data_IF_556974682667
#
_entry.id   IF_556974682667
#
_cell.length_a   1.000
_cell.length_b   1.000
_cell.length_c   1.000
_cell.angle_alpha   90.00
_cell.angle_beta   90.00
_cell.angle_gamma   90.00
#
_symmetry.space_group_name_H-M   'P 1'
#
loop_
_entity.id
_entity.type
_entity.pdbx_description
1 polymer ?
#
# COMPACT_ATOMS: atom_id res chain seq x y z
N UNK A 1 17.17 11.80 20.35
CA UNK A 1 16.21 11.87 19.09
C UNK A 1 16.97 10.07 19.33
N UNK A 2 15.69 9.50 18.43
CA UNK A 2 16.06 7.89 18.60
C UNK A 2 16.69 7.74 17.18
N UNK A 3 18.06 7.36 16.97
CA UNK A 3 18.52 6.96 15.58
C UNK A 3 17.98 5.03 15.49
N UNK A 4 17.04 5.22 14.56
CA UNK A 4 16.50 3.76 14.48
C UNK A 4 17.51 3.15 14.01
N UNK A 5 17.85 1.72 14.84
CA UNK A 5 19.59 0.97 14.33
C UNK A 5 19.45 0.54 12.72
N UNK A 6 17.98 0.43 11.75
CA UNK A 6 18.00 0.73 10.73
C UNK A 6 16.49 0.99 10.28
N UNK A 7 16.59 1.21 9.17
CA UNK A 7 15.35 1.79 7.76
C UNK A 7 15.72 1.38 7.05
N UNK A 8 14.06 1.33 5.82
CA UNK A 8 14.45 1.40 4.37
C UNK A 8 14.45 2.04 3.55
N UNK A 9 14.87 2.03 2.67
CA UNK A 9 14.88 3.28 1.24
C UNK A 9 14.39 2.91 0.58
N UNK A 10 12.75 3.56 0.28
CA UNK A 10 12.56 3.29 -1.23
C UNK A 10 13.12 4.49 -2.48
N UNK A 11 13.04 3.67 -3.35
CA UNK A 11 13.75 4.37 -4.69
C UNK A 11 12.06 4.07 -5.90
N UNK A 12 11.53 5.10 -6.08
CA UNK A 12 10.11 5.17 -6.23
C UNK A 12 9.73 5.82 -7.53
N UNK A 13 9.76 4.99 -8.77
CA UNK A 13 9.42 5.10 -10.19
C UNK A 13 8.60 5.10 -10.77
N UNK A 14 7.41 6.15 -11.04
CA UNK A 14 5.78 6.02 -11.15
C UNK A 14 5.90 5.95 -12.83
N UNK A 15 5.57 4.98 -13.64
CA UNK A 15 5.33 4.91 -14.76
C UNK A 15 4.54 5.29 -15.75
N UNK A 16 3.21 5.26 -15.06
CA UNK A 16 2.21 6.30 -15.31
C UNK A 16 1.41 6.98 -14.05
N UNK A 17 1.03 7.97 -14.34
CA UNK A 17 -0.06 8.95 -12.93
C UNK A 17 -0.95 9.44 -13.31
N UNK A 18 -1.77 9.48 -12.69
CA UNK A 18 -3.21 9.91 -12.86
C UNK A 18 -3.43 11.31 -11.91
N UNK A 19 -4.55 12.33 -12.19
CA UNK A 19 -4.09 13.42 -11.51
C UNK A 19 -4.61 13.51 -9.78
N UNK A 20 -4.99 12.68 -9.57
CA UNK A 20 -4.93 11.94 -8.25
C UNK A 20 -4.16 11.45 -7.09
N UNK A 21 -3.05 11.04 -8.18
CA UNK A 21 -1.75 10.37 -7.34
C UNK A 21 -1.15 11.65 -6.56
N UNK A 22 -0.33 10.66 -5.29
CA UNK A 22 0.00 11.96 -4.78
C UNK A 22 1.92 12.01 -4.94
N UNK A 23 2.43 10.68 -5.39
CA UNK A 23 3.68 10.50 -6.38
C UNK A 23 3.90 10.25 -7.44
N UNK A 24 4.13 11.80 -7.70
CA UNK A 24 3.53 11.91 -9.69
C UNK A 24 5.31 12.00 -10.23
N UNK A 25 6.38 11.83 -9.39
CA UNK A 25 7.94 11.45 -9.83
C UNK A 25 8.49 10.87 -9.21
N UNK A 26 9.44 10.40 -9.80
CA UNK A 26 10.64 9.73 -8.70
C UNK A 26 11.49 10.24 -8.01
N UNK A 27 10.99 9.50 -6.93
CA UNK A 27 12.09 10.19 -5.26
C UNK A 27 12.22 9.20 -4.73
N UNK A 28 13.00 9.42 -3.50
CA UNK A 28 13.34 8.42 -2.36
C UNK A 28 12.35 8.49 -1.21
N UNK A 29 11.81 7.62 -1.03
CA UNK A 29 11.44 7.76 0.54
C UNK A 29 12.17 7.21 1.80
N UNK A 30 12.43 7.38 2.89
CA UNK A 30 13.04 6.75 4.11
C UNK A 30 11.77 6.10 5.14
N UNK A 31 11.71 5.05 5.36
CA UNK A 31 10.29 3.76 6.13
C UNK A 31 11.33 3.32 6.83
N UNK A 32 10.93 3.96 8.29
CA UNK A 32 11.13 3.23 9.47
C UNK A 32 10.55 2.54 10.44
N UNK A 33 9.24 1.88 9.73
CA UNK A 33 8.59 1.22 10.16
C UNK A 33 7.53 0.55 9.35
N UNK A 34 6.33 -0.53 10.02
CA UNK A 34 5.73 -0.71 8.74
C UNK A 34 4.05 -0.08 8.70
N UNK A 35 4.20 0.68 9.40
CA UNK A 35 3.22 2.11 9.01
C UNK A 35 3.57 2.77 8.33
N UNK A 36 4.87 3.52 8.12
CA UNK A 36 5.38 3.99 7.35
C UNK A 36 4.92 3.42 5.70
N UNK A 37 5.82 2.50 6.11
CA UNK A 37 5.42 1.23 4.57
C UNK A 37 4.15 1.10 4.12
N UNK A 38 3.18 0.95 4.72
CA UNK A 38 2.03 0.85 4.37
C UNK A 38 1.26 2.02 3.57
N UNK A 39 1.51 3.14 4.55
CA UNK A 39 1.15 4.56 3.94
C UNK A 39 1.89 4.69 2.30
N UNK A 40 3.52 4.66 2.15
CA UNK A 40 4.03 4.58 0.98
C UNK A 40 3.44 3.71 -0.15
N UNK A 41 3.05 2.65 0.49
CA UNK A 41 2.34 1.69 -0.88
C UNK A 41 0.93 2.10 -1.14
N UNK A 42 0.19 2.59 -0.20
CA UNK A 42 -0.70 3.17 0.06
C UNK A 42 -1.28 4.36 -1.67
N UNK A 43 0.15 5.25 -1.56
CA UNK A 43 0.18 6.14 -2.06
C UNK A 43 0.60 6.43 -3.30
N UNK A 44 1.18 5.40 -3.59
CA UNK A 44 2.25 4.64 -5.09
C UNK A 44 1.11 4.76 -6.41
N UNK A 45 1.34 5.18 -7.21
CA UNK A 45 0.65 5.06 -8.38
C UNK A 45 0.50 3.16 -8.42
N UNK A 46 -0.50 3.29 -9.46
CA UNK A 46 -1.37 1.61 -9.64
C UNK A 46 -0.02 1.15 -10.36
N UNK A 47 1.13 1.86 -11.45
CA UNK A 47 1.60 1.29 -12.36
C UNK A 47 3.18 2.24 -11.97
N UNK A 48 3.76 1.61 -11.16
CA UNK A 48 4.96 1.87 -10.36
C UNK A 48 6.44 1.05 -10.23
N UNK A 49 7.35 1.14 -10.39
CA UNK A 49 8.74 0.13 -10.19
C UNK A 49 9.28 0.93 -9.38
N UNK A 50 9.77 0.06 -7.64
CA UNK A 50 10.58 0.77 -6.97
C UNK A 50 11.29 -0.57 -6.85
N UNK A 51 12.41 0.19 -5.92
CA UNK A 51 13.77 -0.57 -5.13
C UNK A 51 13.67 -0.32 -3.43
N UNK A 52 13.96 -1.17 -2.98
CA UNK A 52 13.99 -0.78 -1.40
C UNK A 52 15.65 -1.40 -1.34
N UNK A 53 16.41 -1.09 -0.59
CA UNK A 53 17.55 -1.02 0.21
C UNK A 53 17.13 -0.90 1.96
N UNK A 54 17.07 -2.24 2.50
CA UNK A 54 17.81 -2.35 4.02
C UNK A 54 18.63 -2.06 4.36
N UNK A 55 18.59 -0.85 5.06
CA UNK A 55 19.87 0.00 6.03
C UNK A 55 19.73 -0.70 7.45
N UNK A 56 21.03 -1.00 7.84
CA UNK A 56 21.27 -1.16 9.24
C UNK A 56 23.01 -0.56 9.94
N UNK A 57 22.77 0.82 10.72
CA UNK A 57 24.21 1.48 11.04
C UNK A 57 24.67 1.23 10.00
N UNK A 58 24.12 1.99 8.81
CA UNK A 58 24.72 2.37 7.35
C UNK A 58 25.42 1.72 6.80
N UNK A 59 24.61 0.47 6.51
CA UNK A 59 24.96 -0.97 5.80
C UNK A 59 23.84 -1.43 5.35
N UNK A 60 24.10 -1.45 3.78
CA UNK A 60 22.72 -2.27 2.97
C UNK A 60 23.14 -4.00 3.11
N UNK A 61 22.43 -3.96 3.63
CA UNK A 61 21.87 -5.68 4.74
C UNK A 61 21.01 -6.65 3.99
N UNK A 62 20.32 -5.74 2.86
CA UNK A 62 19.84 -6.25 1.35
C UNK A 62 19.25 -5.35 0.78
N UNK A 63 18.83 -5.97 -0.38
CA UNK A 63 17.90 -5.31 -1.51
C UNK A 63 16.74 -5.92 -2.27
N UNK A 64 15.59 -5.33 -2.97
CA UNK A 64 14.64 -5.80 -3.72
C UNK A 64 13.95 -4.77 -4.64
N UNK A 65 13.60 -5.35 -5.75
CA UNK A 65 13.16 -4.99 -6.80
C UNK A 65 11.71 -5.38 -7.29
N UNK A 66 10.92 -4.25 -7.18
CA UNK A 66 9.45 -4.77 -7.20
C UNK A 66 8.46 -3.82 -8.58
N UNK A 67 7.68 -4.29 -9.31
CA UNK A 67 6.70 -3.86 -9.87
C UNK A 67 5.32 -3.64 -9.03
N UNK A 68 4.94 -2.74 -9.07
CA UNK A 68 3.23 -2.48 -8.63
C UNK A 68 1.99 -2.68 -9.58
N UNK A 69 1.27 -2.99 -9.66
CA UNK A 69 -0.08 -2.87 -10.35
C UNK A 69 -0.93 -2.34 -9.69
N UNK A 70 -2.19 -2.05 -9.98
CA UNK A 70 -3.54 -1.90 -8.89
C UNK A 70 -4.15 -3.54 -8.46
N UNK A 71 -3.66 -4.52 -8.75
CA UNK A 71 -4.21 -5.91 -7.88
C UNK A 71 -3.08 -6.04 -7.33
N UNK A 72 -1.83 -6.35 -7.73
CA UNK A 72 -0.34 -7.15 -7.12
C UNK A 72 0.19 -6.34 -7.31
N UNK A 73 1.81 -6.82 -6.17
CA UNK A 73 2.91 -6.30 -6.82
C UNK A 73 3.45 -7.87 -6.80
N UNK A 74 4.48 -7.67 -8.03
CA UNK A 74 5.53 -8.74 -8.79
C UNK A 74 6.84 -8.37 -8.41
N UNK A 75 7.34 -9.24 -7.47
CA UNK A 75 8.96 -9.48 -6.79
C UNK A 75 9.53 -9.99 -7.84
N UNK A 76 10.51 -8.60 -8.69
CA UNK A 76 11.76 -8.71 -9.87
C UNK A 76 12.95 -9.21 -9.15
N UNK A 77 13.04 -8.89 -7.85
CA UNK A 77 14.59 -9.52 -7.43
C UNK A 77 14.43 -9.09 -5.98
N UNK A 78 15.01 -10.46 -5.58
CA UNK A 78 15.42 -9.90 -3.61
C UNK A 78 16.10 -10.53 -3.16
N UNK A 79 17.11 -10.03 -2.25
CA UNK A 79 18.43 -10.71 -1.94
C UNK A 79 18.94 -10.01 -0.64
N UNK A 80 19.53 -11.20 0.11
CA UNK A 80 19.72 -10.34 1.82
C UNK A 80 18.59 -10.70 2.46
N UNK A 81 18.51 -9.65 3.35
CA UNK A 81 17.07 -9.31 3.77
C UNK A 81 15.92 -9.08 3.63
N UNK A 82 16.09 -8.72 2.51
CA UNK A 82 14.85 -8.17 1.87
C UNK A 82 13.80 -9.21 1.27
N UNK A 83 14.51 -10.76 1.31
CA UNK A 83 13.69 -11.71 0.84
C UNK A 83 12.54 -11.51 1.87
N UNK A 84 11.31 -11.80 1.07
CA UNK A 84 9.72 -11.38 1.87
C UNK A 84 9.53 -10.52 2.70
N UNK A 85 10.33 -9.36 2.07
CA UNK A 85 9.43 -8.21 2.59
C UNK A 85 8.40 -7.52 2.30
N UNK A 86 7.80 -8.06 1.48
CA UNK A 86 6.72 -7.03 1.12
C UNK A 86 5.33 -8.14 1.69
N UNK A 87 5.66 -9.09 1.73
CA UNK A 87 4.57 -10.21 2.17
C UNK A 87 3.80 -10.02 3.38
N UNK A 88 4.30 -9.59 5.08
CA UNK A 88 3.11 -9.06 5.98
C UNK A 88 2.76 -7.46 5.45
N UNK A 89 3.07 -6.53 4.46
CA UNK A 89 2.58 -5.03 4.16
C UNK A 89 1.19 -5.69 3.50
N UNK A 90 1.70 -6.13 2.28
CA UNK A 90 0.70 -6.40 1.81
C UNK A 90 -0.48 -7.38 1.57
N UNK A 91 -0.02 -8.32 2.65
CA UNK A 91 -1.06 -9.02 3.39
C UNK A 91 -2.11 -8.00 4.52
N UNK A 92 -1.62 -7.01 4.81
CA UNK A 92 -2.18 -6.03 5.49
C UNK A 92 -3.03 -4.87 4.79
N UNK A 93 -2.40 -4.60 3.53
CA UNK A 93 -3.16 -3.67 2.59
C UNK A 93 -4.63 -4.29 2.05
N UNK A 94 -4.30 -5.69 1.75
CA UNK A 94 -5.58 -6.45 1.57
C UNK A 94 -6.62 -6.67 1.92
N UNK A 95 -5.75 -7.12 3.38
CA UNK A 95 -7.38 -7.27 4.88
C UNK A 95 -7.92 -5.55 4.91
N UNK A 96 -7.01 -4.60 4.42
CA UNK A 96 -7.93 -3.62 4.87
C UNK A 96 -9.22 -2.81 3.99
N UNK A 97 -8.63 -3.38 2.76
CA UNK A 97 -9.12 -3.40 1.16
C UNK A 97 -10.84 -3.70 1.29
N UNK A 98 -10.29 -4.86 1.84
CA UNK A 98 -11.52 -6.05 2.06
C UNK A 98 -12.53 -5.55 3.29
N UNK A 99 -12.13 -4.91 4.26
CA UNK A 99 -12.77 -4.32 5.13
C UNK A 99 -13.65 -3.40 4.91
N UNK A 100 -13.39 -2.49 4.04
CA UNK A 100 -13.73 -1.04 3.22
C UNK A 100 -15.14 -1.56 2.63
N UNK A 101 -14.73 -2.77 1.27
CA UNK A 101 -15.81 -3.08 0.96
C UNK A 101 -16.80 -3.62 0.83
N UNK A 102 -16.61 -4.45 2.21
CA UNK A 102 -17.65 -5.19 2.76
C UNK A 102 -18.46 -4.59 3.69
N UNK A 103 -18.39 -3.45 3.78
CA UNK A 103 -19.76 -2.79 4.61
C UNK A 103 -20.90 -1.88 3.34
N UNK A 104 -21.72 -2.94 3.11
CA UNK A 104 -22.46 -2.38 2.30
C UNK A 104 -23.69 -2.65 3.36
N UNK A 105 -24.21 -1.99 4.05
CA UNK A 105 -25.43 -2.07 4.68
C UNK A 105 -26.37 -2.44 3.57
N UNK A 106 -27.73 -3.45 3.95
CA UNK A 106 -28.17 -3.84 3.32
C UNK A 106 -29.44 -2.95 4.18
N UNK A 107 -29.76 -1.98 3.58
CA UNK A 107 -30.87 -1.28 3.56
C UNK A 107 -32.53 -1.82 3.07
N UNK A 108 -32.21 -2.91 3.44
CA UNK A 108 -34.23 -3.32 3.24
C UNK A 108 -35.11 -2.17 3.71
N UNK A 109 -35.26 -1.02 3.47
CA UNK A 109 -36.32 -0.69 3.68
C UNK A 109 -37.59 -0.45 2.96
N UNK A 110 -38.55 -1.34 3.47
CA UNK A 110 -40.12 -2.17 2.77
C UNK A 110 -40.64 -1.63 4.18
N UNK A 111 -40.86 -0.34 4.70
CA UNK A 111 -42.58 -0.44 4.50
C UNK A 111 -43.41 1.00 4.55
N UNK A 112 -44.41 1.62 4.09
CA UNK A 112 -45.28 2.12 4.66
C UNK A 112 -46.48 1.86 4.11
N UNK A 113 -47.37 1.84 5.56
CA UNK A 113 -48.59 1.65 5.86
C UNK A 113 -49.33 2.60 5.23
N UNK A 114 -50.14 3.08 3.90
CA UNK A 114 -51.43 3.99 3.73
C UNK A 114 -51.82 3.43 3.08
N UNK A 115 -53.28 3.00 3.80
CA UNK A 115 -54.34 3.33 2.26
C UNK A 115 -55.30 3.78 3.28
N UNK A 116 -56.07 5.16 3.31
CA UNK A 116 -56.82 5.72 3.93
C UNK A 116 -58.49 5.14 3.41
N UNK A 117 -59.60 5.14 4.12
CA UNK A 117 -61.20 4.68 3.68
C UNK A 117 -61.21 5.28 2.64
N UNK A 118 -62.18 4.91 1.31
CA UNK A 118 -63.63 5.12 0.45
C UNK A 118 -63.71 4.24 -0.41
N UNK A 119 -65.10 3.75 -0.79
CA UNK A 119 -66.53 4.12 0.05
C UNK A 119 -66.72 2.69 0.21
#
# INVERSE_FOLDING_TARGET
MSTAIGHAELYIYPEKVEPQDQIVSPQRVDVIGIENLLEVLTLMPAETSFSVLLVINDCVVGNGKYFMTHETVTILHEYGACTGFLIKPLKMLREARIRHHGARPSSHSSNPGFQQQQS
#
